data_IF_103504057480
#
_entry.id   IF_103504057480
#
_cell.length_a   1.000
_cell.length_b   1.000
_cell.length_c   1.000
_cell.angle_alpha   90.00
_cell.angle_beta   90.00
_cell.angle_gamma   90.00
#
_symmetry.space_group_name_H-M   'P 1'
#
loop_
_entity.id
_entity.type
_entity.pdbx_description
1 polymer ?
#
# COMPACT_ATOMS: atom_id res chain seq x y z
N UNK A 1 0.93 -3.54 14.45
CA UNK A 1 0.23 -3.59 13.27
C UNK A 1 -0.15 -4.93 12.55
N UNK A 2 -1.23 -5.19 12.25
CA UNK A 2 -2.22 -6.64 11.79
C UNK A 2 -2.10 -6.58 10.33
N UNK A 3 -2.30 -7.85 9.68
CA UNK A 3 -2.31 -7.88 8.18
C UNK A 3 -3.19 -8.92 7.95
N UNK A 4 -4.52 -8.83 6.89
CA UNK A 4 -4.76 -10.17 6.27
C UNK A 4 -3.94 -11.01 4.99
N UNK A 5 -3.21 -10.36 4.69
CA UNK A 5 -2.20 -11.07 3.48
C UNK A 5 -0.95 -10.69 2.73
N UNK A 6 -0.33 -11.49 2.27
CA UNK A 6 0.69 -11.35 1.49
C UNK A 6 0.62 -11.65 0.33
N UNK A 7 0.27 -11.56 -0.68
CA UNK A 7 -0.41 -11.93 -2.70
C UNK A 7 1.42 -11.48 -2.91
N UNK A 8 1.55 -12.59 -3.79
CA UNK A 8 3.27 -12.57 -4.62
C UNK A 8 2.20 -12.77 -6.21
N UNK A 9 3.00 -12.21 -6.64
CA UNK A 9 3.48 -12.25 -8.50
C UNK A 9 2.13 -11.51 -8.83
N UNK A 10 1.86 -10.72 -7.82
CA UNK A 10 0.23 -10.00 -8.56
C UNK A 10 0.67 -8.81 -9.63
N UNK A 11 -0.27 -8.69 -10.34
CA UNK A 11 -0.35 -8.07 -11.54
C UNK A 11 -1.27 -6.65 -11.41
N UNK A 12 -1.95 -6.53 -10.49
CA UNK A 12 -3.19 -5.87 -10.77
C UNK A 12 -2.80 -4.57 -9.39
N UNK A 13 -1.94 -4.79 -8.91
CA UNK A 13 -1.90 -3.49 -7.59
C UNK A 13 -0.73 -2.68 -7.80
N UNK A 14 -0.50 -2.63 -9.81
CA UNK A 14 0.98 -1.35 -9.29
C UNK A 14 1.60 -2.02 -10.63
N UNK A 15 2.53 -1.10 -11.24
CA UNK A 15 3.46 -1.68 -12.53
C UNK A 15 4.42 -2.42 -12.32
N UNK A 16 4.06 -4.05 -12.85
CA UNK A 16 4.99 -4.93 -12.99
C UNK A 16 4.53 -6.13 -12.27
N UNK A 17 5.29 -7.14 -11.53
CA UNK A 17 5.11 -7.92 -10.93
C UNK A 17 5.69 -7.76 -9.49
N UNK A 18 4.71 -8.37 -8.51
CA UNK A 18 4.82 -7.00 -7.01
C UNK A 18 4.44 -8.23 -5.87
N UNK A 19 4.64 -7.86 -4.72
CA UNK A 19 4.35 -8.53 -3.83
C UNK A 19 3.40 -7.46 -3.13
N UNK A 20 2.52 -8.15 -2.78
CA UNK A 20 1.55 -6.42 -1.69
C UNK A 20 0.86 -7.46 -0.79
N UNK A 21 1.03 -6.20 0.48
CA UNK A 21 0.99 -6.60 1.70
C UNK A 21 -0.55 -6.10 1.58
N UNK A 22 -1.09 -6.90 2.59
CA UNK A 22 -3.02 -6.35 3.04
C UNK A 22 -2.97 -6.18 4.02
N UNK A 23 -2.42 -4.90 4.62
CA UNK A 23 -2.74 -3.86 6.27
C UNK A 23 -4.13 -4.27 7.13
N UNK A 24 -4.57 -4.33 8.06
CA UNK A 24 -5.42 -4.19 8.86
C UNK A 24 -5.67 -2.58 9.64
N UNK A 25 -6.91 -2.31 9.44
CA UNK A 25 -6.75 -1.08 9.98
C UNK A 25 -7.28 -0.11 8.63
N UNK A 26 -8.29 0.81 8.81
CA UNK A 26 -9.14 1.69 7.90
C UNK A 26 -10.12 2.51 8.29
N UNK A 27 -9.93 3.94 8.46
CA UNK A 27 -10.39 4.67 9.61
C UNK A 27 -11.77 5.17 8.52
N UNK A 28 -11.60 4.97 7.16
CA UNK A 28 -12.27 5.39 6.18
C UNK A 28 -13.60 4.82 6.16
N UNK A 29 -13.85 3.61 5.73
CA UNK A 29 -15.10 2.94 5.85
C UNK A 29 -15.71 3.29 5.00
N UNK A 30 -15.29 3.40 3.68
CA UNK A 30 -16.15 3.72 2.04
C UNK A 30 -16.94 2.94 2.09
N UNK A 31 -18.58 3.11 1.41
CA UNK A 31 -19.28 2.17 0.72
C UNK A 31 -19.33 1.81 -0.09
N UNK A 32 -18.89 0.47 -0.22
CA UNK A 32 -18.92 -0.07 -1.48
C UNK A 32 -17.35 -0.47 -1.84
N UNK A 33 -16.03 -0.46 -0.25
CA UNK A 33 -15.13 -0.53 -0.08
C UNK A 33 -15.14 -2.22 -0.87
N UNK A 34 -13.45 -2.32 -1.82
CA UNK A 34 -13.50 -3.99 -2.05
C UNK A 34 -13.01 -4.75 -0.54
N UNK A 35 -12.66 -4.08 0.27
CA UNK A 35 -11.91 -4.66 1.42
C UNK A 35 -12.38 -4.29 2.79
N UNK A 36 -13.49 -4.38 3.16
CA UNK A 36 -13.96 -4.11 4.14
C UNK A 36 -14.07 -4.94 5.42
N UNK A 37 -13.61 -6.03 5.15
CA UNK A 37 -12.61 -7.05 6.36
C UNK A 37 -11.75 -6.90 6.96
N UNK A 38 -11.04 -5.45 5.88
CA UNK A 38 -9.34 -4.83 6.24
C UNK A 38 -9.76 -3.66 7.50
N UNK A 39 -11.39 -3.43 7.63
CA UNK A 39 -11.11 -2.16 8.91
C UNK A 39 -10.89 -2.12 10.14
N UNK A 40 -10.88 -3.17 10.75
CA UNK A 40 -10.29 -2.98 12.03
C UNK A 40 -9.14 -2.84 12.21
N UNK A 41 -8.52 -2.52 13.28
CA UNK A 41 -6.92 -2.95 13.31
C UNK A 41 -6.56 -3.98 14.15
N UNK A 42 -7.54 -4.46 14.68
CA UNK A 42 -7.55 -5.66 15.71
C UNK A 42 -7.74 -7.31 14.56
N UNK A 43 -8.24 -6.73 12.99
CA UNK A 43 -8.53 -7.76 12.18
C UNK A 43 -7.17 -8.50 11.37
N UNK A 44 -7.44 -9.98 10.98
CA UNK A 44 -5.82 -10.25 10.63
C UNK A 44 -5.34 -10.78 11.83
N UNK A 45 -4.03 -10.83 11.64
CA UNK A 45 -3.31 -11.44 11.94
C UNK A 45 -1.62 -10.67 12.44
N UNK A 46 -1.23 -10.54 13.36
CA UNK A 46 0.44 -9.95 13.58
C UNK A 46 1.56 -9.74 12.48
N UNK A 47 1.68 -8.81 12.52
CA UNK A 47 3.01 -8.67 11.00
C UNK A 47 4.13 -8.95 12.19
N UNK A 48 4.70 -10.05 12.13
CA UNK A 48 6.12 -10.00 12.68
C UNK A 48 7.08 -10.18 11.85
N UNK A 49 8.04 -10.48 12.60
CA UNK A 49 9.78 -10.65 11.09
C UNK A 49 9.45 -11.94 10.76
N UNK A 50 8.47 -12.87 10.40
CA UNK A 50 8.09 -13.79 9.71
C UNK A 50 7.81 -13.40 8.64
N UNK A 51 6.28 -12.58 8.64
CA UNK A 51 5.97 -11.58 7.55
C UNK A 51 6.59 -10.97 6.55
N UNK A 52 7.45 -10.44 7.56
CA UNK A 52 8.75 -9.48 6.87
C UNK A 52 9.27 -10.25 5.96
N UNK A 53 10.18 -11.42 6.42
CA UNK A 53 11.26 -12.05 5.76
C UNK A 53 10.28 -12.31 4.11
N UNK A 54 8.82 -12.69 4.49
CA UNK A 54 8.20 -13.34 2.86
C UNK A 54 8.24 -12.63 2.43
N UNK A 55 8.23 -11.15 2.66
CA UNK A 55 7.90 -10.06 1.57
C UNK A 55 9.32 -10.13 1.63
N UNK A 56 10.60 -9.75 2.07
CA UNK A 56 12.16 -9.83 1.76
C UNK A 56 12.49 -10.86 0.88
N UNK A 57 11.94 -12.00 1.12
CA UNK A 57 12.31 -13.33 -0.41
C UNK A 57 11.43 -13.07 -1.41
N UNK A 58 10.48 -12.49 -1.49
CA UNK A 58 9.47 -11.88 -2.72
C UNK A 58 10.70 -10.88 -3.71
N UNK A 59 11.17 -10.08 -2.73
CA UNK A 59 12.07 -9.07 -2.93
C UNK A 59 13.20 -9.45 -4.05
N UNK A 60 14.19 -10.41 -3.41
CA UNK A 60 14.94 -10.71 -3.74
C UNK A 60 15.06 -11.19 -5.21
N UNK A 61 13.83 -11.55 -5.70
CA UNK A 61 13.47 -12.06 -7.12
C UNK A 61 13.77 -11.29 -8.04
N UNK A 62 14.64 -11.59 -9.30
CA UNK A 62 14.69 -10.43 -9.93
C UNK A 62 13.90 -10.24 -11.18
N UNK A 63 12.60 -10.97 -10.69
CA UNK A 63 11.28 -10.44 -11.75
C UNK A 63 10.29 -9.82 -11.09
N UNK A 64 10.81 -9.62 -9.88
CA UNK A 64 9.46 -8.76 -8.52
C UNK A 64 9.92 -7.27 -9.07
N UNK A 65 9.18 -6.39 -9.51
CA UNK A 65 9.56 -4.88 -9.74
C UNK A 65 9.48 -4.24 -8.44
N UNK A 66 8.76 -4.33 -7.25
CA UNK A 66 8.47 -4.43 -5.93
C UNK A 66 7.40 -4.50 -5.17
N UNK A 67 7.56 -3.53 -3.70
CA UNK A 67 6.14 -3.78 -2.76
C UNK A 67 5.27 -2.42 -3.45
N UNK A 68 3.93 -3.40 -3.22
CA UNK A 68 2.45 -2.71 -3.06
C UNK A 68 2.03 -2.58 -1.66
N UNK A 69 1.78 -1.66 -1.19
CA UNK A 69 1.11 -1.41 0.34
C UNK A 69 -0.61 -1.08 0.19
N UNK A 70 -1.17 -1.97 0.56
CA UNK A 70 -3.10 -2.18 0.19
C UNK A 70 -3.74 -2.52 1.58
N UNK A 71 -4.70 -2.84 1.67
CA UNK A 71 -5.43 -3.56 2.76
C UNK A 71 -6.24 -2.61 3.15
N UNK A 72 -6.52 -2.30 4.43
CA UNK A 72 -7.29 -1.25 4.83
C UNK A 72 -6.69 -0.06 4.12
N UNK A 73 -5.61 0.41 5.94
CA UNK A 73 -4.83 1.95 5.04
C UNK A 73 -3.47 1.65 5.88
N UNK A 74 -2.65 1.33 4.47
CA UNK A 74 -1.32 1.55 5.27
C UNK A 74 -1.05 2.94 5.86
N UNK A 75 -1.60 3.97 6.03
CA UNK A 75 -0.87 5.32 6.20
C UNK A 75 -2.09 5.45 7.64
N UNK A 76 -3.01 4.81 7.75
CA UNK A 76 -3.74 4.77 9.54
C UNK A 76 -2.77 4.79 10.32
N UNK A 77 -3.48 6.04 10.98
CA UNK A 77 -2.44 6.64 12.35
C UNK A 77 -2.00 5.05 12.91
N UNK A 78 -2.87 3.95 13.32
CA UNK A 78 -2.19 2.84 14.30
C UNK A 78 -1.24 2.17 13.17
N UNK A 79 -1.11 2.43 12.03
CA UNK A 79 -0.01 1.43 11.12
C UNK A 79 1.12 2.25 10.78
N UNK A 80 1.08 3.80 10.72
CA UNK A 80 1.78 4.64 10.65
C UNK A 80 3.63 4.31 10.90
N UNK A 81 4.12 4.41 11.71
CA UNK A 81 5.29 3.63 12.50
C UNK A 81 5.87 2.54 12.39
N UNK A 82 5.00 1.61 11.96
CA UNK A 82 5.00 0.11 11.17
C UNK A 82 5.77 -0.09 9.82
N UNK A 83 4.96 1.09 9.21
CA UNK A 83 4.98 1.12 8.30
C UNK A 83 6.08 1.93 7.46
N UNK A 84 6.24 2.91 7.93
CA UNK A 84 7.47 3.84 8.12
C UNK A 84 8.90 2.94 8.33
N UNK A 85 9.11 2.32 9.23
CA UNK A 85 10.06 1.04 9.18
C UNK A 85 10.34 -0.09 8.64
N UNK A 86 8.92 -0.20 7.81
CA UNK A 86 9.39 -1.57 6.59
C UNK A 86 9.71 -1.02 5.79
N UNK A 87 9.17 0.28 5.37
CA UNK A 87 9.81 1.18 3.97
C UNK A 87 11.21 1.42 3.55
N UNK A 88 11.71 2.04 4.70
CA UNK A 88 13.12 2.54 4.85
C UNK A 88 13.95 1.37 4.90
N UNK A 89 13.65 -0.06 5.45
CA UNK A 89 14.06 -1.19 5.54
C UNK A 89 14.44 -1.77 4.24
N UNK A 90 13.20 -1.90 3.57
CA UNK A 90 13.48 -2.16 2.25
C UNK A 90 14.20 -1.76 1.34
N UNK A 91 13.85 -0.15 1.19
CA UNK A 91 14.62 0.63 0.54
C UNK A 91 15.81 0.58 0.74
N UNK A 92 16.44 0.17 2.15
CA UNK A 92 18.23 -0.09 2.07
C UNK A 92 18.64 -1.00 1.68
N UNK A 93 17.47 -2.39 2.13
CA UNK A 93 18.01 -3.62 1.52
C UNK A 93 18.12 -3.53 -0.27
N UNK A 94 16.54 -3.24 -1.02
CA UNK A 94 16.29 -3.29 -2.20
C UNK A 94 16.04 -1.82 -2.67
N UNK A 95 17.35 -1.42 -2.92
CA UNK A 95 17.17 -0.01 -3.39
C UNK A 95 16.49 0.09 -4.86
N UNK A 96 16.70 -0.79 -5.71
CA UNK A 96 16.23 -0.76 -6.87
C UNK A 96 14.72 -1.19 -6.91
N UNK A 97 14.20 -1.89 -5.65
CA UNK A 97 12.65 -1.94 -5.88
C UNK A 97 12.29 -0.77 -5.54
N UNK A 98 10.59 -0.69 -6.13
CA UNK A 98 10.03 0.51 -6.18
C UNK A 98 8.85 0.47 -4.69
N UNK A 99 8.05 1.10 -4.24
CA UNK A 99 7.13 1.14 -3.13
C UNK A 99 5.43 1.61 -4.09
N UNK A 100 4.84 1.03 -3.89
CA UNK A 100 3.61 1.42 -4.33
C UNK A 100 2.79 1.70 -3.23
N UNK A 101 1.86 2.67 -2.75
CA UNK A 101 1.16 2.94 -1.45
C UNK A 101 -0.46 2.96 -1.94
N UNK A 102 -1.47 2.48 -1.40
CA UNK A 102 -3.20 3.17 -1.63
C UNK A 102 -3.21 3.56 -0.12
N UNK A 103 -4.25 4.74 -0.20
CA UNK A 103 -4.50 5.12 0.77
C UNK A 103 -5.75 5.65 0.33
N UNK A 104 -6.93 5.56 1.87
CA UNK A 104 -7.88 6.71 1.39
C UNK A 104 -7.50 8.32 1.65
N UNK A 105 -6.87 8.67 2.22
CA UNK A 105 -5.92 9.85 2.66
C UNK A 105 -5.99 11.07 1.10
N UNK A 106 -6.47 11.67 1.11
CA UNK A 106 -5.72 12.94 -0.16
C UNK A 106 -4.18 13.05 -0.08
N UNK A 107 -3.52 13.44 -1.14
CA UNK A 107 -2.33 13.38 -1.36
C UNK A 107 -1.75 14.54 -0.26
N UNK A 108 -2.76 15.83 0.03
CA UNK A 108 -2.70 17.22 0.96
C UNK A 108 -2.45 16.79 2.23
N UNK A 109 -3.33 15.69 3.00
CA UNK A 109 -3.14 15.28 4.24
C UNK A 109 -2.10 14.73 4.40
N UNK A 110 -1.24 14.11 3.97
CA UNK A 110 0.04 12.87 3.83
C UNK A 110 1.43 13.64 3.13
N UNK A 111 1.11 14.52 3.06
CA UNK A 111 1.86 14.92 1.56
C UNK A 111 3.37 15.18 2.92
N UNK A 112 3.19 15.71 3.87
CA UNK A 112 4.17 16.52 5.18
C UNK A 112 4.70 14.95 5.98
N UNK A 113 4.13 13.63 5.81
CA UNK A 113 4.93 12.36 6.44
C UNK A 113 6.39 11.94 5.93
N UNK A 114 6.98 11.64 6.32
CA UNK A 114 8.66 11.20 6.07
C UNK A 114 8.08 9.72 5.26
N UNK A 115 6.74 9.37 5.47
CA UNK A 115 6.60 8.29 4.35
C UNK A 115 6.67 8.41 2.40
N UNK A 116 6.64 10.11 2.30
CA UNK A 116 6.53 10.05 1.38
C UNK A 116 8.22 9.87 0.53
N UNK A 117 9.01 9.81 0.98
CA UNK A 117 10.84 9.99 0.73
C UNK A 117 10.93 9.09 0.40
N UNK A 118 10.06 7.50 0.74
CA UNK A 118 10.63 6.38 0.49
C UNK A 118 8.80 5.26 -0.21
N UNK A 119 8.10 6.13 -0.37
CA UNK A 119 7.33 6.12 -1.55
C UNK A 119 7.13 5.92 -2.84
N UNK A 120 7.38 5.36 -3.85
CA UNK A 120 7.68 6.05 -5.31
C UNK A 120 6.26 6.40 -5.94
N UNK A 121 5.27 5.69 -5.43
CA UNK A 121 3.94 5.96 -6.41
C UNK A 121 2.53 5.89 -5.55
N UNK A 122 2.14 7.01 -4.75
CA UNK A 122 0.88 6.93 -4.09
C UNK A 122 -0.20 7.14 -4.88
N UNK A 123 -1.54 6.32 -4.32
CA UNK A 123 -2.84 5.88 -4.86
C UNK A 123 -3.94 6.48 -4.17
N UNK A 124 -3.73 7.46 -4.19
CA UNK A 124 -4.63 8.61 -3.13
C UNK A 124 -6.33 8.59 -3.26
N UNK A 125 -7.04 9.12 -1.79
CA UNK A 125 -8.24 9.34 -2.07
C UNK A 125 -9.29 8.53 -1.64
N UNK A 126 -10.32 8.15 -0.80
CA UNK A 126 -11.43 7.84 -0.47
C UNK A 126 -11.83 6.67 -1.90
N UNK A 127 -12.55 5.28 -1.98
CA UNK A 127 -13.22 4.27 -2.83
C UNK A 127 -14.00 5.07 -2.75
N UNK A 128 -14.80 5.74 -3.97
CA UNK A 128 -16.12 6.08 -4.22
C UNK A 128 -16.96 5.50 -5.42
N UNK A 129 -18.06 4.92 -4.93
CA UNK A 129 -18.81 3.63 -5.45
C UNK A 129 -19.23 4.16 -6.70
N UNK A 130 -19.89 5.70 -6.66
CA UNK A 130 -20.53 6.16 -8.13
C UNK A 130 -19.44 6.38 -8.86
N UNK A 131 -18.27 6.47 -8.42
CA UNK A 131 -16.94 6.53 -9.43
C UNK A 131 -16.83 6.29 -10.43
N UNK A 132 -17.07 4.46 -9.18
CA UNK A 132 -16.31 3.07 -9.62
C UNK A 132 -16.89 2.89 -10.93
N UNK A 133 -15.59 2.53 -11.80
CA UNK A 133 -15.41 2.25 -13.55
C UNK A 133 -14.61 0.67 -13.51
N UNK A 134 -14.63 0.17 -14.75
CA UNK A 134 -14.32 -0.94 -14.97
C UNK A 134 -12.72 -0.88 -15.44
N UNK A 135 -12.37 0.32 -15.65
CA UNK A 135 -11.18 0.49 -16.44
C UNK A 135 -10.28 1.79 -15.80
N UNK A 136 -10.67 2.56 -14.94
CA UNK A 136 -9.44 2.71 -14.02
C UNK A 136 -8.41 1.93 -13.35
N UNK A 137 -7.27 2.68 -14.01
CA UNK A 137 -6.02 1.61 -13.90
C UNK A 137 -5.37 1.93 -12.87
N UNK A 138 -5.05 0.98 -11.78
CA UNK A 138 -4.55 1.08 -10.41
C UNK A 138 -5.39 1.81 -9.35
N UNK A 139 -6.48 2.56 -9.87
CA UNK A 139 -7.50 2.93 -9.18
C UNK A 139 -8.93 1.95 -9.02
N UNK A 140 -9.69 2.39 -7.56
CA UNK A 140 -10.89 2.02 -7.75
C UNK A 140 -12.17 2.73 -8.15
N UNK A 141 -11.95 4.06 -8.45
CA UNK A 141 -12.66 4.88 -8.59
C UNK A 141 -12.02 6.20 -9.39
N UNK A 142 -12.93 6.68 -9.67
CA UNK A 142 -12.01 8.15 -10.80
C UNK A 142 -11.74 9.30 -9.96
N UNK A 143 -11.94 9.62 -9.10
CA UNK A 143 -11.30 10.24 -7.91
C UNK A 143 -9.77 10.54 -7.30
N UNK A 144 -9.89 8.77 -7.57
CA UNK A 144 -8.60 8.94 -6.53
C UNK A 144 -6.96 8.92 -7.79
N UNK A 145 -6.01 9.54 -7.09
CA UNK A 145 -5.23 10.16 -8.31
C UNK A 145 -3.89 8.53 -7.90
N UNK A 146 -3.21 8.40 -8.92
CA UNK A 146 -1.91 8.16 -9.28
C UNK A 146 -1.01 8.71 -9.47
N UNK A 147 0.09 9.07 -8.48
CA UNK A 147 0.76 10.46 -8.02
C UNK A 147 2.32 9.46 -8.04
N UNK A 148 3.05 10.02 -9.01
CA UNK A 148 4.72 9.58 -9.31
C UNK A 148 5.38 10.44 -8.38
N UNK A 149 5.46 10.22 -6.76
CA UNK A 149 6.30 10.87 -6.48
C UNK A 149 7.96 10.43 -6.53
N UNK A 150 8.34 9.83 -7.24
CA UNK A 150 9.76 9.72 -7.47
C UNK A 150 9.89 11.19 -8.49
N UNK A 151 9.02 11.52 -9.24
CA UNK A 151 8.87 12.10 -10.31
C UNK A 151 8.72 14.03 -9.78
N UNK A 152 8.34 14.17 -8.36
CA UNK A 152 8.12 15.53 -7.92
C UNK A 152 9.39 15.67 -7.13
N UNK A 153 9.77 14.24 -6.61
CA UNK A 153 11.04 14.51 -5.67
C UNK A 153 12.51 15.57 -6.45
#
# INVERSE_FOLDING_TARGET
MNYHNITKCDLKNGEGIRVVLWVSGCEHKCIGCHNPQTWSKDSGIPFDDNAKLEIFEELEKDYVTGLTLSGGDPLAKTNRNEILDLIIEVKNKFPNKDIWCYTGYKFDEVKTLKHMKYIDVLVDGKFEKELSTPSPKWRGSSNQKVIYLNKIK
#
